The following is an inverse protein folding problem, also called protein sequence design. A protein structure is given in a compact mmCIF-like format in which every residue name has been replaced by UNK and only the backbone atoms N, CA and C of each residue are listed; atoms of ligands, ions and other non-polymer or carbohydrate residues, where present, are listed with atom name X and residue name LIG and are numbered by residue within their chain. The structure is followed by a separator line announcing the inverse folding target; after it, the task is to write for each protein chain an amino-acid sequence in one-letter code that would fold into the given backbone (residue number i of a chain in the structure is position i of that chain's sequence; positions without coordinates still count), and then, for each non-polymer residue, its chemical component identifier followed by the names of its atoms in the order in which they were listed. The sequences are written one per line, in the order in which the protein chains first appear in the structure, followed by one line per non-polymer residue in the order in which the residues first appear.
data_IF_818892545618
#
_entry.id   IF_818892545618
#
_cell.length_a   1.000
_cell.length_b   1.000
_cell.length_c   1.000
_cell.angle_alpha   90.00
_cell.angle_beta   90.00
_cell.angle_gamma   90.00
#
_symmetry.space_group_name_H-M   'P 1'
#
loop_
_entity.id
_entity.type
_entity.pdbx_description
1 polymer ?
#
# COMPACT_ATOMS: atom_id res chain seq x y z
N UNK A 1 22.46 -12.17 24.42
CA UNK A 1 21.60 -11.14 25.32
C UNK A 1 22.75 -9.90 26.26
N UNK A 2 24.36 -10.43 24.94
CA UNK A 2 25.17 -8.98 25.76
C UNK A 2 24.99 -7.61 24.97
N UNK A 3 24.49 -7.49 24.12
CA UNK A 3 24.44 -6.77 22.60
C UNK A 3 23.72 -5.58 22.86
N UNK A 4 22.54 -5.47 23.68
CA UNK A 4 21.92 -4.88 24.15
C UNK A 4 21.60 -3.96 25.41
N UNK A 5 22.69 -4.46 26.12
CA UNK A 5 23.33 -4.22 27.61
C UNK A 5 24.16 -3.14 26.80
N UNK A 6 25.49 -3.79 26.09
CA UNK A 6 26.40 -2.95 25.62
C UNK A 6 25.87 -1.77 24.67
N UNK A 7 24.87 -1.61 24.03
CA UNK A 7 24.74 -0.73 22.90
C UNK A 7 23.88 0.34 23.83
N UNK A 8 22.80 0.04 25.00
CA UNK A 8 22.58 1.03 25.95
C UNK A 8 23.45 1.99 26.87
N UNK A 9 24.42 0.83 27.74
CA UNK A 9 25.27 2.06 27.77
C UNK A 9 26.13 2.58 27.10
N UNK A 10 26.49 2.41 25.92
CA UNK A 10 26.96 3.53 24.87
C UNK A 10 26.14 4.07 24.86
N UNK A 11 24.93 4.00 24.29
CA UNK A 11 23.76 5.41 24.13
C UNK A 11 23.94 6.07 25.26
N UNK A 12 23.65 5.90 26.73
CA UNK A 12 24.03 6.34 27.90
C UNK A 12 25.07 7.75 27.92
N UNK A 13 26.16 6.99 27.51
CA UNK A 13 27.19 7.43 27.92
C UNK A 13 27.87 8.99 26.90
N UNK A 14 26.74 8.93 25.59
CA UNK A 14 27.04 9.46 24.13
C UNK A 14 25.77 10.70 24.69
N UNK A 15 24.70 10.01 25.03
CA UNK A 15 23.90 11.37 25.80
C UNK A 15 24.31 12.32 26.65
N UNK A 16 25.20 11.81 27.73
CA UNK A 16 25.97 12.50 28.84
C UNK A 16 26.82 13.46 28.12
N UNK A 17 27.73 13.21 27.39
CA UNK A 17 28.40 13.80 26.72
C UNK A 17 28.00 14.73 25.76
N UNK A 18 26.78 14.86 25.07
CA UNK A 18 25.97 15.52 24.34
C UNK A 18 25.78 16.48 25.36
N UNK A 19 24.63 16.29 26.29
CA UNK A 19 24.15 17.24 27.31
C UNK A 19 25.58 18.28 28.11
N UNK A 20 26.34 17.39 28.51
CA UNK A 20 27.46 18.47 28.86
C UNK A 20 27.85 19.69 27.71
N UNK A 21 27.98 18.90 26.40
CA UNK A 21 28.70 19.93 25.58
C UNK A 21 27.36 20.41 24.68
N UNK A 22 25.83 20.53 24.80
CA UNK A 22 25.41 21.67 25.07
C UNK A 22 25.11 22.77 26.36
N UNK A 23 25.34 22.14 27.20
CA UNK A 23 24.99 23.01 28.69
C UNK A 23 26.41 24.19 28.67
N UNK A 24 27.61 23.58 28.07
CA UNK A 24 29.12 24.15 27.86
C UNK A 24 29.09 25.34 26.82
N UNK A 25 27.78 25.09 25.92
CA UNK A 25 27.44 26.16 24.77
C UNK A 25 26.14 27.14 25.39
N UNK A 26 25.53 27.26 26.54
CA UNK A 26 24.70 27.64 26.64
C UNK A 26 23.00 27.55 25.93
N UNK A 27 23.28 26.27 25.36
CA UNK A 27 21.87 26.09 24.59
C UNK A 27 20.85 25.36 25.30
N UNK A 28 19.41 25.51 25.57
CA UNK A 28 18.60 25.63 26.37
C UNK A 28 18.07 24.05 25.65
N UNK A 29 18.72 23.23 25.81
CA UNK A 29 18.08 21.37 25.51
C UNK A 29 16.83 21.26 26.30
N UNK A 30 16.29 21.79 27.56
CA UNK A 30 15.48 21.32 28.36
C UNK A 30 14.29 22.18 27.81
N UNK A 31 13.96 23.10 27.34
CA UNK A 31 13.20 23.79 26.48
C UNK A 31 12.49 23.72 25.34
N UNK A 32 13.75 22.79 24.54
CA UNK A 32 13.29 22.63 23.00
C UNK A 32 11.92 22.11 23.13
N UNK A 33 11.28 22.77 22.05
CA UNK A 33 9.95 22.03 21.98
C UNK A 33 10.27 20.65 21.16
N UNK A 34 9.58 20.03 21.93
CA UNK A 34 9.96 18.51 21.33
C UNK A 34 8.99 18.51 19.50
N UNK A 35 9.14 17.81 19.19
CA UNK A 35 9.00 18.53 17.48
C UNK A 35 7.88 17.90 17.82
N UNK A 36 6.67 18.75 17.24
CA UNK A 36 5.13 18.58 17.89
C UNK A 36 5.07 16.87 17.27
N UNK A 37 4.71 16.18 18.44
CA UNK A 37 4.56 14.83 18.38
C UNK A 37 3.41 14.50 17.11
N UNK A 38 3.65 13.77 16.25
CA UNK A 38 3.03 13.55 14.99
C UNK A 38 1.92 13.65 15.10
N UNK A 39 1.11 14.62 14.83
CA UNK A 39 -0.30 15.01 15.25
C UNK A 39 -1.22 13.63 15.09
N UNK A 40 -1.47 13.01 16.29
CA UNK A 40 -1.82 11.48 16.14
C UNK A 40 -2.69 12.05 15.57
N UNK A 41 -3.27 11.17 14.16
CA UNK A 41 -4.53 11.50 13.64
C UNK A 41 -5.35 10.77 14.73
N UNK A 42 -6.41 11.76 14.82
CA UNK A 42 -7.49 11.11 15.42
C UNK A 42 -8.16 10.21 15.67
N UNK A 43 -8.59 8.97 16.23
CA UNK A 43 -8.10 7.56 15.98
C UNK A 43 -9.49 7.34 14.84
N UNK A 44 -9.28 6.59 14.39
CA UNK A 44 -10.37 6.93 13.27
C UNK A 44 -11.56 6.26 13.61
N UNK A 45 -12.47 7.13 13.48
CA UNK A 45 -14.07 7.51 14.14
C UNK A 45 -14.65 5.82 13.94
N UNK A 46 -14.43 4.98 14.50
CA UNK A 46 -15.42 3.85 14.80
C UNK A 46 -16.58 3.41 13.68
N UNK A 47 -16.27 2.97 12.24
CA UNK A 47 -16.98 3.11 11.40
C UNK A 47 -18.24 2.41 11.61
N UNK A 48 -19.56 2.61 11.83
CA UNK A 48 -20.66 2.26 11.84
C UNK A 48 -21.57 1.26 10.81
N UNK A 49 -20.25 0.70 9.80
CA UNK A 49 -20.41 0.16 9.34
C UNK A 49 -20.47 -2.06 9.78
N UNK A 50 -21.56 -2.54 9.53
CA UNK A 50 -21.29 -3.28 9.79
C UNK A 50 -20.60 -4.99 8.95
N UNK A 51 -20.22 -5.48 9.60
CA UNK A 51 -19.06 -6.68 8.91
C UNK A 51 -19.59 -6.93 7.29
N UNK A 52 -21.02 -7.15 6.73
CA UNK A 52 -21.21 -7.35 6.18
C UNK A 52 -21.58 -6.14 5.08
N UNK A 53 -21.70 -4.56 5.70
CA UNK A 53 -21.18 -3.77 5.07
C UNK A 53 -19.90 -3.00 4.61
N UNK A 54 -18.84 -3.80 5.56
CA UNK A 54 -17.51 -3.57 5.42
C UNK A 54 -16.96 -4.31 3.73
N UNK A 55 -17.74 -5.44 4.10
CA UNK A 55 -17.08 -6.54 2.91
C UNK A 55 -17.98 -6.05 1.35
N UNK A 56 -19.25 -5.53 1.68
CA UNK A 56 -20.01 -4.68 0.39
C UNK A 56 -19.11 -3.32 0.09
N UNK A 57 -18.51 -2.71 0.92
CA UNK A 57 -18.05 -1.47 0.44
C UNK A 57 -16.61 -1.71 -0.37
N UNK A 58 -15.66 -2.29 0.28
CA UNK A 58 -14.45 -2.59 -0.03
C UNK A 58 -14.84 -3.48 -1.49
N UNK A 59 -15.36 -4.35 -1.60
CA UNK A 59 -16.12 -5.04 -3.27
C UNK A 59 -16.35 -4.06 -3.93
N UNK A 60 -17.27 -2.59 -3.47
CA UNK A 60 -17.91 -1.78 -4.32
C UNK A 60 -16.57 -1.01 -5.23
N UNK A 61 -15.11 -0.75 -3.75
CA UNK A 61 -14.30 0.06 -4.81
C UNK A 61 -13.11 -0.24 -5.40
N UNK A 62 -12.96 -1.65 -4.85
CA UNK A 62 -11.54 -2.61 -5.11
C UNK A 62 -12.47 -3.26 -6.03
N UNK A 63 -13.23 -3.16 -7.55
CA UNK A 63 -13.89 -3.48 -7.94
C UNK A 63 -12.56 -4.20 -9.62
N UNK A 64 -12.41 -5.60 -9.51
CA UNK A 64 -12.21 -6.20 -10.12
C UNK A 64 -12.67 -7.56 -10.96
N UNK A 65 -11.53 -8.57 -11.55
CA UNK A 65 -11.90 -9.61 -12.34
C UNK A 65 -12.54 -10.76 -11.02
N UNK A 66 -13.59 -10.86 -11.43
CA UNK A 66 -14.32 -11.59 -9.81
C UNK A 66 -14.05 -13.68 -10.30
N UNK A 67 -13.59 -14.22 -11.11
CA UNK A 67 -12.96 -15.01 -11.67
C UNK A 67 -11.64 -15.47 -11.13
N UNK A 68 -10.81 -14.72 -10.92
CA UNK A 68 -9.71 -14.37 -10.22
C UNK A 68 -9.02 -14.01 -9.12
N UNK A 69 -7.86 -14.28 -8.30
CA UNK A 69 -7.37 -13.17 -7.23
C UNK A 69 -6.47 -13.70 -7.41
N UNK A 70 -5.60 -13.03 -6.93
CA UNK A 70 -3.74 -13.15 -6.69
C UNK A 70 -4.02 -13.65 -4.84
N UNK A 71 -3.72 -14.80 -4.32
CA UNK A 71 -3.33 -14.72 -3.25
C UNK A 71 -1.75 -14.16 -2.56
N UNK A 72 -0.98 -13.89 -1.70
CA UNK A 72 -0.04 -13.80 -1.26
C UNK A 72 0.61 -14.97 -0.42
N UNK A 73 1.80 -14.85 -0.70
CA UNK A 73 2.64 -16.39 -0.56
C UNK A 73 3.80 -16.01 0.30
N UNK A 74 4.50 -16.56 1.42
CA UNK A 74 5.74 -16.30 1.69
C UNK A 74 6.26 -17.61 1.86
N UNK A 75 7.65 -17.56 1.77
CA UNK A 75 8.50 -18.65 2.33
C UNK A 75 9.44 -18.55 3.90
N UNK A 76 8.75 -19.01 4.83
CA UNK A 76 9.64 -18.73 5.93
C UNK A 76 11.15 -19.31 5.60
N UNK A 77 11.25 -20.27 5.56
CA UNK A 77 12.81 -20.66 4.70
C UNK A 77 13.77 -19.84 3.94
N UNK A 78 13.11 -18.93 3.31
CA UNK A 78 13.76 -18.20 2.15
C UNK A 78 13.46 -17.00 2.57
N UNK A 79 12.53 -16.23 3.38
CA UNK A 79 12.41 -15.18 3.41
C UNK A 79 11.47 -14.48 1.96
N UNK A 80 11.66 -15.36 1.18
CA UNK A 80 11.28 -14.72 -0.47
C UNK A 80 9.76 -14.61 -0.31
N UNK A 81 8.81 -13.63 -0.67
CA UNK A 81 7.41 -13.28 -0.74
C UNK A 81 6.84 -13.31 -2.47
N UNK A 82 5.60 -13.57 -2.70
CA UNK A 82 4.67 -12.88 -3.98
C UNK A 82 3.53 -13.00 -4.07
N UNK A 83 2.97 -12.83 -4.97
CA UNK A 83 1.54 -13.61 -5.76
C UNK A 83 1.73 -14.28 -6.43
N UNK A 84 0.29 -15.34 -6.36
CA UNK A 84 0.19 -15.98 -7.18
C UNK A 84 -1.88 -16.74 -7.13
N UNK A 85 -2.00 -16.81 -8.34
CA UNK A 85 -3.29 -17.23 -8.56
C UNK A 85 -4.42 -18.00 -7.88
N UNK A 86 -5.24 -17.77 -6.82
CA UNK A 86 -5.74 -18.82 -6.05
C UNK A 86 -5.93 -19.89 -7.28
N UNK A 87 -5.74 -21.34 -6.18
CA UNK A 87 -6.12 -22.30 -7.49
C UNK A 87 -7.08 -23.27 -6.70
N UNK A 88 -8.51 -24.21 -6.69
CA UNK A 88 -8.08 -25.30 -6.22
C UNK A 88 -7.77 -26.01 -6.50
N UNK A 89 -7.23 -26.60 -6.84
CA UNK A 89 -6.12 -27.81 -7.39
C UNK A 89 -4.51 -27.25 -7.45
N UNK A 90 -4.35 -26.22 -6.24
CA UNK A 90 -3.28 -26.19 -5.81
C UNK A 90 -2.85 -27.27 -5.05
N UNK A 91 -1.76 -27.63 -5.27
CA UNK A 91 -0.88 -28.91 -4.38
C UNK A 91 -1.41 -30.47 -4.29
N UNK A 92 -2.24 -30.37 -5.00
CA UNK A 92 -2.75 -31.45 -5.14
C UNK A 92 -2.02 -32.29 -5.91
N UNK A 93 -1.81 -33.97 -5.50
CA UNK A 93 -0.71 -34.55 -5.91
C UNK A 93 -1.55 -34.92 -7.10
N UNK A 94 -0.69 -35.18 -7.99
CA UNK A 94 -0.93 -35.99 -9.58
C UNK A 94 -1.57 -35.18 -10.54
N UNK A 95 -2.66 -33.70 -9.97
CA UNK A 95 -3.27 -32.48 -10.67
C UNK A 95 -2.41 -31.68 -10.86
N UNK A 96 -1.95 -31.00 -9.96
CA UNK A 96 -1.05 -29.80 -9.47
C UNK A 96 0.16 -30.26 -10.47
N UNK A 97 0.58 -29.71 -11.81
CA UNK A 97 1.91 -29.80 -11.58
C UNK A 97 3.44 -29.00 -10.93
N UNK A 98 2.74 -28.38 -9.58
CA UNK A 98 3.86 -27.70 -8.74
C UNK A 98 4.64 -28.54 -8.14
N UNK A 99 6.30 -28.44 -8.23
CA UNK A 99 6.69 -26.67 -8.04
C UNK A 99 7.48 -26.94 -9.88
N UNK A 100 6.98 -27.70 -10.44
CA UNK A 100 7.61 -27.71 -11.92
C UNK A 100 7.34 -26.64 -12.90
N UNK A 101 6.21 -26.46 -12.46
CA UNK A 101 5.92 -25.24 -13.73
C UNK A 101 5.16 -24.22 -12.65
N UNK A 102 5.11 -22.77 -13.36
CA UNK A 102 3.69 -21.79 -12.59
C UNK A 102 2.12 -22.62 -12.72
N UNK A 103 1.58 -21.85 -11.93
CA UNK A 103 0.45 -21.94 -12.09
C UNK A 103 -0.60 -21.17 -13.31
N UNK A 104 -0.15 -20.27 -13.58
CA UNK A 104 -0.26 -19.80 -15.18
C UNK A 104 -0.42 -20.87 -16.47
N UNK A 105 1.09 -21.62 -16.36
CA UNK A 105 0.94 -22.32 -17.44
C UNK A 105 0.38 -23.83 -17.19
N UNK A 106 -0.01 -23.86 -15.89
CA UNK A 106 -0.87 -25.12 -15.59
C UNK A 106 -1.96 -25.64 -16.73
N UNK A 107 -2.33 -26.76 -17.38
CA UNK A 107 -3.67 -26.98 -18.03
C UNK A 107 -4.57 -27.24 -16.68
N UNK A 108 -4.18 -27.79 -15.71
CA UNK A 108 -5.02 -28.44 -14.92
C UNK A 108 -5.32 -27.21 -13.86
N UNK A 109 -5.45 -26.17 -14.06
CA UNK A 109 -5.51 -25.05 -13.34
C UNK A 109 -7.08 -24.62 -12.68
N UNK A 110 -7.30 -24.69 -11.71
CA UNK A 110 -8.90 -24.18 -11.12
C UNK A 110 -8.87 -23.20 -10.53
N UNK A 111 -9.09 -21.98 -11.19
CA UNK A 111 -9.31 -20.40 -10.35
C UNK A 111 -10.18 -20.35 -9.93
N UNK A 112 -9.89 -20.17 -8.31
CA UNK A 112 -11.06 -19.87 -7.13
C UNK A 112 -11.75 -18.75 -7.90
N UNK A 113 -13.39 -18.37 -7.43
CA UNK A 113 -14.30 -16.93 -7.85
C UNK A 113 -13.74 -15.91 -6.46
N UNK A 114 -14.09 -14.81 -6.37
CA UNK A 114 -13.83 -13.96 -5.38
C UNK A 114 -15.28 -13.85 -4.70
N UNK A 115 -14.94 -14.49 -3.59
CA UNK A 115 -16.63 -14.40 -2.42
C UNK A 115 -16.25 -13.76 -1.72
N UNK A 116 -17.71 -13.31 -0.91
CA UNK A 116 -17.61 -12.49 0.07
C UNK A 116 -16.80 -12.80 1.59
N UNK A 117 -16.51 -14.19 1.94
CA UNK A 117 -15.66 -15.07 2.73
C UNK A 117 -14.09 -14.74 2.26
N UNK A 118 -14.07 -14.90 1.09
CA UNK A 118 -12.21 -14.13 0.59
C UNK A 118 -12.42 -13.10 1.11
N UNK A 119 -13.15 -11.79 0.90
CA UNK A 119 -13.13 -10.79 1.12
C UNK A 119 -13.26 -10.84 2.11
N UNK A 120 -13.81 -11.15 3.41
CA UNK A 120 -14.17 -11.06 5.02
C UNK A 120 -12.36 -11.69 5.38
N UNK A 121 -12.17 -12.98 5.00
CA UNK A 121 -10.59 -13.12 5.54
C UNK A 121 -9.56 -12.35 5.33
N UNK A 122 -9.44 -11.50 4.16
CA UNK A 122 -8.45 -10.37 3.52
C UNK A 122 -8.77 -9.36 4.64
N UNK A 123 -9.88 -9.01 5.09
CA UNK A 123 -9.88 -7.77 5.63
C UNK A 123 -9.54 -8.11 7.18
N UNK A 124 -9.89 -9.06 7.51
CA UNK A 124 -9.58 -10.00 9.03
C UNK A 124 -8.46 -10.54 9.07
N UNK A 125 -7.24 -10.34 8.40
CA UNK A 125 -5.97 -10.58 8.23
C UNK A 125 -5.35 -11.44 8.00
N UNK A 126 -6.23 -12.89 8.07
CA UNK A 126 -6.40 -14.24 8.11
C UNK A 126 -5.32 -14.49 6.35
N UNK A 127 -5.65 -13.65 5.64
CA UNK A 127 -4.87 -13.95 4.45
C UNK A 127 -4.89 -12.36 3.30
N UNK A 128 -3.98 -12.71 2.41
CA UNK A 128 -3.51 -11.05 2.03
C UNK A 128 -4.21 -11.67 0.27
N UNK A 129 -4.72 -11.35 -0.30
CA UNK A 129 -5.15 -11.01 -1.43
C UNK A 129 -5.00 -9.74 -2.40
N UNK A 130 -4.70 -9.90 -3.74
CA UNK A 130 -4.86 -8.55 -4.31
C UNK A 130 -6.00 -8.96 -5.98
N UNK A 131 -6.30 -7.67 -6.35
CA UNK A 131 -6.91 -7.42 -6.98
C UNK A 131 -6.72 -7.69 -8.45
N UNK A 132 -7.20 -8.42 -9.45
CA UNK A 132 -7.18 -8.16 -11.09
C UNK A 132 -7.55 -6.91 -11.83
N UNK A 133 -7.56 -5.86 -11.79
CA UNK A 133 -7.95 -4.66 -11.49
C UNK A 133 -8.71 -4.64 -13.41
N UNK A 134 -8.05 -5.26 -14.31
CA UNK A 134 -8.22 -5.39 -15.51
C UNK A 134 -9.49 -6.21 -15.90
N UNK A 135 -11.01 -5.75 -16.45
CA UNK A 135 -11.85 -6.48 -16.82
C UNK A 135 -11.47 -7.03 -18.29
N UNK A 136 -11.92 -7.89 -18.84
CA UNK A 136 -12.27 -8.63 -20.47
C UNK A 136 -12.36 -7.33 -21.27
N UNK A 137 -12.62 -6.37 -21.33
CA UNK A 137 -12.78 -5.70 -22.51
C UNK A 137 -11.67 -4.81 -22.29
N UNK A 138 -10.61 -4.74 -21.32
CA UNK A 138 -10.00 -3.95 -21.21
C UNK A 138 -10.54 -2.38 -20.16
N UNK A 139 -11.46 -2.56 -19.49
CA UNK A 139 -11.67 -1.38 -18.60
C UNK A 139 -11.03 -1.29 -17.32
N UNK A 140 -11.54 -0.50 -16.58
CA UNK A 140 -11.06 -0.86 -14.86
C UNK A 140 -12.53 0.03 -14.09
N UNK A 141 -12.25 -0.32 -12.95
CA UNK A 141 -13.27 0.51 -11.96
C UNK A 141 -12.03 1.64 -10.56
N UNK A 142 -11.21 1.45 -11.25
CA UNK A 142 -9.89 2.77 -10.19
C UNK A 142 -8.80 2.81 -11.18
N UNK A 143 -8.28 3.96 -10.45
CA UNK A 143 -6.71 3.84 -10.94
C UNK A 143 -5.69 4.21 -9.63
N UNK A 144 -4.73 3.04 -9.70
CA UNK A 144 -3.81 3.26 -8.57
C UNK A 144 -2.79 3.87 -9.17
N UNK A 145 -2.16 4.89 -7.84
CA UNK A 145 -0.60 5.33 -8.20
C UNK A 145 0.09 5.38 -7.11
N UNK A 146 1.08 4.87 -7.75
CA UNK A 146 1.91 4.31 -6.59
C UNK A 146 3.10 5.35 -6.42
N UNK A 147 3.82 5.72 -4.91
CA UNK A 147 4.36 6.66 -4.91
C UNK A 147 5.65 5.73 -4.20
N UNK A 148 6.62 5.58 -4.41
CA UNK A 148 7.62 4.77 -3.56
C UNK A 148 8.98 5.17 -3.58
N UNK A 149 10.40 5.01 -3.18
CA UNK A 149 11.22 5.26 -3.06
C UNK A 149 11.74 7.01 -2.32
N UNK A 150 12.46 7.76 -2.44
CA UNK A 150 12.92 8.89 -1.95
C UNK A 150 11.52 9.74 -2.02
N UNK A 151 11.13 10.89 -1.34
CA UNK A 151 10.14 11.92 -1.11
C UNK A 151 8.83 11.50 -1.51
N UNK A 152 8.48 10.17 -1.35
CA UNK A 152 7.61 9.53 -1.67
C UNK A 152 6.35 10.41 -1.00
N UNK A 153 6.73 10.66 0.19
CA UNK A 153 5.51 10.99 1.09
C UNK A 153 5.03 12.82 0.60
N UNK A 154 5.90 13.55 0.18
CA UNK A 154 5.87 14.81 -0.61
C UNK A 154 5.34 14.89 -1.82
N UNK A 155 5.78 13.49 -2.23
CA UNK A 155 5.00 14.00 -3.93
C UNK A 155 3.70 13.07 -3.72
N UNK A 156 3.45 12.09 -3.03
CA UNK A 156 2.22 12.11 -2.95
C UNK A 156 1.21 12.87 -2.28
N UNK A 157 1.94 13.57 -1.18
CA UNK A 157 0.82 14.91 -1.12
C UNK A 157 0.51 16.09 -1.87
N UNK A 158 1.66 16.38 -2.82
CA UNK A 158 1.83 17.10 -3.65
C UNK A 158 0.90 16.85 -4.98
N UNK A 159 0.62 15.32 -5.82
CA UNK A 159 -0.57 14.45 -6.16
C UNK A 159 -1.55 14.93 -5.64
N UNK A 160 -2.06 14.56 -4.54
CA UNK A 160 -3.36 15.11 -3.61
C UNK A 160 -3.96 16.47 -3.45
N UNK A 161 -2.60 17.35 -3.37
CA UNK A 161 -3.32 18.76 -4.25
C UNK A 161 -3.85 18.82 -5.35
N UNK A 162 -2.73 18.41 -6.07
CA UNK A 162 -3.71 18.63 -7.27
C UNK A 162 -4.58 18.08 -7.81
N UNK A 163 -4.73 16.61 -7.35
CA UNK A 163 -6.31 15.87 -7.41
C UNK A 163 -7.28 17.06 -6.99
N UNK A 164 -6.56 17.77 -5.43
CA UNK A 164 -8.04 18.89 -5.14
C UNK A 164 -8.50 19.77 -6.39
N UNK A 165 -7.59 20.61 -6.58
CA UNK A 165 -7.26 21.63 -7.29
C UNK A 165 -8.16 21.13 -8.81
N UNK A 166 -7.96 19.83 -9.61
CA UNK A 166 -8.28 20.08 -10.43
C UNK A 166 -10.48 18.69 -10.10
N UNK A 167 -10.58 18.86 -8.94
CA UNK A 167 -11.78 18.28 -8.65
C UNK A 167 -11.97 16.73 -8.57
N UNK A 168 -10.45 16.17 -8.86
CA UNK A 168 -10.66 14.98 -8.65
C UNK A 168 -11.00 13.63 -7.18
N UNK A 169 -11.63 13.54 -6.67
CA UNK A 169 -11.39 12.36 -5.62
C UNK A 169 -10.63 11.58 -5.38
N UNK A 170 -9.65 11.94 -4.21
CA UNK A 170 -8.38 10.80 -3.99
C UNK A 170 -8.58 10.16 -2.74
N UNK A 171 -8.59 9.27 -2.42
CA UNK A 171 -7.87 8.63 -1.22
C UNK A 171 -6.34 7.91 -1.25
N UNK A 172 -6.03 8.07 -0.05
CA UNK A 172 -4.98 7.82 -0.16
C UNK A 172 -4.30 6.90 1.38
N UNK A 173 -3.69 6.09 0.90
CA UNK A 173 -3.27 4.76 1.87
C UNK A 173 -1.65 4.59 1.95
N UNK A 174 -1.67 4.27 2.95
CA UNK A 174 0.19 3.80 3.21
C UNK A 174 0.37 3.03 2.99
N UNK A 175 1.51 2.65 1.80
CA UNK A 175 2.02 1.00 1.51
C UNK A 175 2.14 0.27 2.97
N UNK A 176 1.67 -1.34 2.78
CA UNK A 176 2.36 -2.29 3.34
C UNK A 176 3.66 -2.26 4.14
N UNK A 177 4.73 -1.74 3.18
CA UNK A 177 6.40 -1.60 4.28
C UNK A 177 6.21 -0.11 5.09
N UNK A 178 5.66 0.82 5.02
CA UNK A 178 5.79 1.76 5.93
C UNK A 178 6.03 2.84 4.71
N UNK A 179 7.11 2.37 3.36
CA UNK A 179 8.21 3.46 2.58
C UNK A 179 7.33 3.86 1.60
N UNK A 180 6.24 3.90 1.40
CA UNK A 180 5.46 4.31 0.28
C UNK A 180 3.81 4.76 0.51
N UNK A 181 3.49 5.24 -0.54
CA UNK A 181 1.83 5.51 -0.76
C UNK A 181 1.31 5.00 -1.46
N UNK A 182 0.00 4.62 -1.56
CA UNK A 182 -0.82 4.45 -3.02
C UNK A 182 -1.79 5.77 -2.89
N UNK A 183 -2.17 6.31 -3.97
CA UNK A 183 -3.49 7.11 -4.09
C UNK A 183 -4.49 6.39 -5.14
N UNK A 184 -5.78 6.27 -5.15
CA UNK A 184 -6.61 5.59 -5.41
C UNK A 184 -7.66 6.55 -5.69
N UNK A 185 -8.01 6.79 -7.24
CA UNK A 185 -9.26 7.42 -7.77
C UNK A 185 -10.37 6.47 -8.07
N UNK A 186 -11.65 6.33 -7.93
CA UNK A 186 -12.85 5.20 -8.32
C UNK A 186 -13.81 5.97 -8.95
N UNK A 187 -13.65 5.03 -9.80
CA UNK A 187 -14.55 5.24 -11.02
C UNK A 187 -16.19 4.55 -10.68
N UNK A 188 -17.36 5.37 -10.91
CA UNK A 188 -18.82 5.12 -10.92
C UNK A 188 -19.11 3.59 -11.98
N UNK A 189 -18.33 4.54 -12.73
CA UNK A 189 -19.04 3.04 -13.87
C UNK A 189 -17.35 2.16 -14.33
N UNK A 190 -17.82 1.22 -15.20
CA UNK A 190 -16.36 0.86 -15.64
C UNK A 190 -15.56 2.01 -17.12
N UNK A 191 -14.60 2.19 -16.92
CA UNK A 191 -13.37 3.26 -17.86
C UNK A 191 -12.87 2.60 -18.49
N UNK A 192 -12.59 2.86 -19.79
CA UNK A 192 -11.52 2.31 -20.72
C UNK A 192 -10.00 2.72 -19.82
N UNK A 193 -9.37 1.43 -19.53
CA UNK A 193 -7.61 1.26 -18.76
C UNK A 193 -6.66 2.47 -19.21
N UNK A 194 -7.38 2.59 -20.62
CA UNK A 194 -6.17 3.70 -21.65
C UNK A 194 -6.56 5.17 -21.05
N UNK A 195 -8.07 5.79 -20.71
CA UNK A 195 -8.21 7.30 -20.39
C UNK A 195 -8.08 7.02 -19.09
N UNK A 196 -8.56 5.82 -18.02
CA UNK A 196 -8.07 6.01 -16.52
C UNK A 196 -6.76 6.43 -16.30
N UNK A 197 -5.65 5.48 -17.10
CA UNK A 197 -3.92 5.95 -17.40
C UNK A 197 -4.10 7.29 -18.06
N UNK A 198 -4.66 7.88 -19.10
CA UNK A 198 -4.17 9.48 -19.50
C UNK A 198 -4.93 10.58 -18.33
N UNK A 199 -5.70 10.14 -17.54
CA UNK A 199 -6.28 10.72 -16.45
C UNK A 199 -4.72 11.07 -15.73
N UNK A 200 -4.55 9.73 -15.00
CA UNK A 200 -2.94 9.92 -13.87
C UNK A 200 -2.05 10.71 -14.69
N UNK A 201 -1.58 10.21 -16.20
CA UNK A 201 -0.76 11.07 -16.17
C UNK A 201 -1.04 12.57 -16.66
N UNK A 202 -2.03 13.16 -17.07
CA UNK A 202 -2.38 14.48 -16.97
C UNK A 202 -2.56 14.94 -15.15
N UNK A 203 -2.80 14.41 -14.55
CA UNK A 203 -2.55 15.05 -12.97
C UNK A 203 -1.17 14.74 -12.66
N UNK A 204 -0.25 13.94 -13.37
CA UNK A 204 1.08 13.72 -12.27
C UNK A 204 2.02 15.17 -13.39
N UNK A 205 1.27 15.97 -14.85
CA UNK A 205 2.08 16.40 -15.53
C UNK A 205 1.60 17.88 -14.88
N UNK A 206 0.31 18.12 -14.60
CA UNK A 206 -0.01 19.15 -13.81
C UNK A 206 0.52 19.19 -12.19
N UNK A 207 0.88 18.21 -11.39
CA UNK A 207 1.69 18.06 -10.44
C UNK A 207 3.25 19.00 -10.31
N UNK A 208 3.35 17.92 -11.59
CA UNK A 208 5.05 18.73 -11.85
C UNK A 208 5.01 20.20 -12.05
N UNK A 209 4.38 20.93 -12.94
CA UNK A 209 3.95 21.90 -13.29
C UNK A 209 4.38 22.85 -12.46
N UNK A 210 2.98 22.95 -11.42
CA UNK A 210 2.72 23.35 -10.42
C UNK A 210 4.08 23.23 -9.25
N UNK A 211 4.58 22.67 -9.00
CA UNK A 211 5.97 22.04 -8.20
C UNK A 211 7.20 22.74 -8.55
N UNK A 212 6.98 23.67 -9.86
CA UNK A 212 8.60 23.52 -10.28
C UNK A 212 9.97 23.10 -9.80
N UNK A 213 10.10 22.49 -9.14
CA UNK A 213 11.35 22.06 -8.63
C UNK A 213 11.66 20.16 -8.65
N UNK A 214 10.01 19.97 -8.40
CA UNK A 214 10.20 18.15 -8.24
C UNK A 214 10.06 17.52 -9.96
N UNK A 215 10.78 17.00 -9.89
CA UNK A 215 11.12 15.77 -10.87
C UNK A 215 10.50 14.81 -9.91
N UNK A 216 9.35 14.20 -10.25
CA UNK A 216 8.51 13.22 -9.71
C UNK A 216 9.35 12.31 -10.26
N UNK A 217 10.69 11.68 -9.52
CA UNK A 217 11.34 10.31 -9.69
C UNK A 217 11.11 9.08 -9.12
N UNK A 218 9.77 9.18 -8.85
CA UNK A 218 8.82 8.42 -7.87
C UNK A 218 7.93 7.39 -8.06
N UNK A 219 7.52 7.78 -9.46
CA UNK A 219 6.69 7.08 -9.86
C UNK A 219 6.79 6.04 -11.04
#
# INVERSE_FOLDING_TARGET
MSNESDELKRLRAENARLIALLESHDIDWLNDPAPPAPSAFPPPEPSNLSTAEKVSLFRHLFRGRTDVYPVRWESATTGRSGYAPACGNEWRPVICEKPRIKCADCGNRSLTPVSDAVIYSHLAGENTIGVSPLLQVNTCHFLADDFDKAEWCEDAKAFVQSCRELDVPVALELSRSGNGAHAWIFFTTAVPARDARRLGTVIISHTCSRTRQLSLTSY
#
